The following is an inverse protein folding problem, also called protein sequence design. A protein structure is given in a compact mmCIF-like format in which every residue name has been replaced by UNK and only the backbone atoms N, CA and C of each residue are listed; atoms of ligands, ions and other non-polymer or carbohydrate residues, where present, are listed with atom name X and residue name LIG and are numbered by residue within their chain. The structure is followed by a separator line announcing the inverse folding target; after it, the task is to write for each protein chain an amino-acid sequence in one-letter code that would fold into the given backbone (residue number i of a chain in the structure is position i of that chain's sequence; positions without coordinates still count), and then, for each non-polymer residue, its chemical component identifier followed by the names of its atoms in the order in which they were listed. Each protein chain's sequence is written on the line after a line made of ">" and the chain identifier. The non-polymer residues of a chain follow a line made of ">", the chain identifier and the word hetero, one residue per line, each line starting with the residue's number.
data_IF_262468229306
#
_entry.id   IF_262468229306
#
_cell.length_a   1.000
_cell.length_b   1.000
_cell.length_c   1.000
_cell.angle_alpha   90.00
_cell.angle_beta   90.00
_cell.angle_gamma   90.00
#
_symmetry.space_group_name_H-M   'P 1'
#
loop_
_entity.id
_entity.type
_entity.pdbx_description
1 polymer ?
#
# COMPACT_ATOMS: atom_id res chain seq x y z
N UNK A 1 3.86 0.03 10.56
CA UNK A 1 3.20 -1.20 10.99
C UNK A 1 2.65 -1.47 12.06
N UNK A 2 1.65 -1.47 12.75
CA UNK A 2 1.10 -1.86 14.12
C UNK A 2 1.70 -3.82 14.01
N UNK A 3 1.98 -4.12 14.76
CA UNK A 3 2.84 -5.42 14.69
C UNK A 3 1.44 -6.07 15.01
N UNK A 4 1.02 -5.77 16.02
CA UNK A 4 -0.20 -6.18 17.54
C UNK A 4 -1.66 -6.30 16.54
N UNK A 5 -1.54 -5.44 15.45
CA UNK A 5 -3.27 -5.94 14.64
C UNK A 5 -3.43 -6.08 13.55
N UNK A 6 -1.96 -6.18 13.04
CA UNK A 6 -1.76 -6.51 11.63
C UNK A 6 -2.38 -5.72 10.43
N UNK A 7 -2.37 -4.19 11.09
CA UNK A 7 -2.75 -3.38 10.40
C UNK A 7 -1.85 -2.32 9.80
N UNK A 8 -1.54 -1.47 8.48
CA UNK A 8 -1.33 -0.38 8.30
C UNK A 8 -1.74 1.12 9.19
N UNK A 9 -0.62 1.85 9.49
CA UNK A 9 -1.59 2.90 10.40
C UNK A 9 -1.00 4.30 9.66
N UNK A 10 -1.95 4.78 9.37
CA UNK A 10 -1.06 6.49 8.64
C UNK A 10 -0.21 7.25 9.57
N UNK A 11 0.45 7.67 9.72
CA UNK A 11 1.19 8.36 10.80
C UNK A 11 1.69 9.89 10.44
N UNK A 12 1.63 11.27 10.69
CA UNK A 12 2.54 12.10 10.18
C UNK A 12 4.02 12.13 10.37
N UNK A 13 4.79 11.71 9.79
CA UNK A 13 6.19 11.51 9.75
C UNK A 13 6.86 13.52 9.20
N UNK A 14 7.89 13.51 9.41
CA UNK A 14 9.08 14.33 8.76
C UNK A 14 9.60 14.17 7.64
N UNK A 15 9.11 15.02 6.73
CA UNK A 15 9.37 14.95 5.12
C UNK A 15 11.03 14.80 5.29
N UNK A 16 11.12 13.94 3.95
CA UNK A 16 13.00 14.01 3.18
C UNK A 16 13.47 15.28 3.03
N UNK A 17 14.53 15.83 2.73
CA UNK A 17 15.13 16.54 2.19
C UNK A 17 14.92 17.15 0.36
N UNK A 18 14.55 15.47 -0.01
CA UNK A 18 14.75 15.70 -1.52
C UNK A 18 13.38 15.94 -1.72
N UNK A 19 12.23 15.75 -0.28
CA UNK A 19 10.27 16.08 -0.93
C UNK A 19 10.52 17.68 -0.60
N UNK A 20 11.06 17.90 0.87
CA UNK A 20 11.58 19.25 1.01
C UNK A 20 11.71 20.36 -0.11
N UNK A 21 13.30 19.70 -1.06
CA UNK A 21 13.71 20.41 -2.33
C UNK A 21 12.89 20.22 -3.36
N UNK A 22 11.66 19.13 -3.59
CA UNK A 22 10.74 19.32 -4.58
C UNK A 22 9.72 20.43 -4.37
N UNK A 23 9.39 20.51 -2.88
CA UNK A 23 7.96 21.69 -2.76
C UNK A 23 8.56 22.66 -2.73
N UNK A 24 9.91 22.81 -2.50
CA UNK A 24 10.37 24.49 -2.76
C UNK A 24 10.87 24.66 -4.26
N UNK A 25 10.81 23.80 -4.93
CA UNK A 25 11.03 23.55 -6.33
C UNK A 25 9.18 24.72 -6.81
N UNK A 26 8.73 24.38 -6.74
CA UNK A 26 6.89 24.30 -6.72
C UNK A 26 6.77 26.03 -6.58
N UNK A 27 7.54 26.57 -6.03
CA UNK A 27 7.64 28.20 -5.73
C UNK A 27 7.78 29.54 -6.97
N UNK A 28 9.07 28.40 -7.80
CA UNK A 28 9.87 29.18 -8.52
C UNK A 28 9.57 29.05 -9.72
N UNK A 29 8.37 28.07 -10.50
CA UNK A 29 8.04 27.63 -11.86
C UNK A 29 8.04 29.05 -12.31
N UNK A 30 7.24 29.90 -12.38
CA UNK A 30 6.94 31.22 -13.49
C UNK A 30 7.55 32.40 -13.31
N UNK A 31 8.16 32.66 -12.20
CA UNK A 31 9.02 33.59 -11.53
C UNK A 31 10.41 33.54 -10.49
N UNK A 32 10.96 34.40 -9.59
CA UNK A 32 11.95 33.53 -8.10
C UNK A 32 10.84 33.96 -7.32
N UNK A 33 10.66 32.06 -6.77
CA UNK A 33 9.74 32.25 -5.75
C UNK A 33 10.59 32.32 -4.23
N UNK A 34 10.01 32.55 -3.06
CA UNK A 34 10.15 32.48 -1.47
C UNK A 34 9.65 30.91 -1.03
N UNK A 35 10.33 30.51 -0.06
CA UNK A 35 9.50 29.05 0.92
C UNK A 35 9.76 29.03 2.10
N UNK A 36 9.23 29.06 2.87
CA UNK A 36 9.31 29.35 4.24
C UNK A 36 9.21 27.73 4.65
N UNK A 37 9.85 27.38 5.03
CA UNK A 37 10.39 26.20 5.96
C UNK A 37 10.06 26.24 7.60
N UNK A 38 9.17 25.46 7.86
CA UNK A 38 8.26 25.09 9.06
C UNK A 38 9.66 24.35 10.57
N UNK A 39 10.84 24.61 10.34
CA UNK A 39 11.53 24.20 11.31
C UNK A 39 13.14 24.88 11.24
N UNK A 40 13.52 24.38 12.53
CA UNK A 40 14.77 24.91 12.51
C UNK A 40 16.09 24.66 11.14
N UNK A 41 17.13 25.39 10.86
CA UNK A 41 17.74 25.03 10.08
C UNK A 41 19.02 23.79 10.55
N UNK A 42 18.84 23.81 11.84
CA UNK A 42 19.59 22.44 12.33
C UNK A 42 19.06 21.37 11.99
N UNK A 43 18.04 21.70 11.91
CA UNK A 43 16.98 20.14 11.99
C UNK A 43 17.07 19.94 10.17
N UNK A 44 17.50 20.56 9.29
CA UNK A 44 17.19 20.18 7.90
C UNK A 44 18.21 19.55 7.90
N UNK A 45 19.66 19.67 8.41
CA UNK A 45 20.34 18.78 8.33
C UNK A 45 20.50 17.54 9.00
N UNK A 46 19.41 17.00 9.79
CA UNK A 46 19.00 15.76 10.52
C UNK A 46 18.05 14.74 9.97
N UNK A 47 16.99 15.67 8.79
CA UNK A 47 15.98 14.86 8.43
C UNK A 47 17.07 13.93 7.32
N UNK A 48 16.51 12.46 7.00
CA UNK A 48 16.39 12.21 5.69
C UNK A 48 16.56 12.32 4.53
N UNK A 49 17.30 11.83 3.71
CA UNK A 49 17.71 12.48 2.72
C UNK A 49 16.99 12.13 1.39
N UNK A 50 16.37 11.09 1.42
CA UNK A 50 15.55 10.44 0.51
C UNK A 50 14.24 9.95 1.24
N UNK A 51 12.95 10.12 1.27
CA UNK A 51 12.25 8.90 1.53
C UNK A 51 12.24 7.78 1.92
N UNK A 52 11.92 7.10 2.92
CA UNK A 52 11.75 5.40 2.65
C UNK A 52 10.96 4.72 1.75
N UNK A 53 11.24 4.15 1.20
CA UNK A 53 11.10 2.92 -0.31
C UNK A 53 9.73 2.35 0.75
N UNK A 54 8.70 2.11 -0.06
CA UNK A 54 7.08 2.27 0.38
C UNK A 54 7.03 0.01 0.79
N UNK A 55 7.94 -0.55 -0.33
CA UNK A 55 8.17 -2.09 -0.05
C UNK A 55 8.61 -1.96 1.04
N UNK A 56 9.54 -1.20 2.11
CA UNK A 56 10.13 -1.67 3.15
C UNK A 56 9.12 -0.97 4.31
N UNK A 57 8.52 -0.47 4.47
CA UNK A 57 7.27 0.03 5.51
C UNK A 57 5.85 -0.46 5.28
N UNK A 58 5.16 -0.71 4.08
CA UNK A 58 3.93 -0.91 3.88
C UNK A 58 3.85 -2.21 4.11
N UNK A 59 2.43 -2.22 4.00
CA UNK A 59 2.26 -3.88 4.43
C UNK A 59 2.16 -4.70 2.83
N UNK A 60 2.80 -6.03 2.84
CA UNK A 60 3.16 -6.45 1.93
C UNK A 60 2.02 -7.61 1.63
N UNK A 61 1.30 -7.54 2.16
CA UNK A 61 0.12 -8.92 2.12
C UNK A 61 0.12 -8.79 0.63
N UNK A 62 -0.75 -7.32 -0.39
CA UNK A 62 -1.19 -7.58 -1.46
C UNK A 62 -0.34 -8.16 -2.15
N UNK A 63 1.37 -7.46 -2.17
CA UNK A 63 2.44 -7.48 -3.38
C UNK A 63 2.88 -8.84 -3.31
N UNK A 64 2.42 -9.62 -1.74
CA UNK A 64 2.79 -10.94 -1.90
C UNK A 64 2.32 -11.76 -2.82
N UNK A 65 0.46 -11.66 -2.50
CA UNK A 65 -0.29 -12.43 -3.50
C UNK A 65 -0.12 -11.92 -4.88
N UNK A 66 0.65 -11.09 -5.19
CA UNK A 66 0.88 -10.99 -6.85
C UNK A 66 1.86 -11.60 -7.36
N UNK A 67 3.14 -11.68 -6.02
CA UNK A 67 4.45 -12.08 -6.59
C UNK A 67 3.93 -13.66 -6.38
N UNK A 68 2.96 -14.29 -6.13
CA UNK A 68 2.85 -15.52 -5.97
C UNK A 68 1.64 -16.16 -6.91
N UNK A 69 1.04 -14.87 -7.53
CA UNK A 69 0.01 -14.90 -9.07
C UNK A 69 1.20 -15.27 -9.87
N UNK A 70 2.20 -14.38 -10.00
CA UNK A 70 2.98 -14.03 -10.97
C UNK A 70 4.21 -15.70 -11.22
N UNK A 71 4.05 -16.58 -9.88
CA UNK A 71 5.39 -17.84 -9.89
C UNK A 71 6.39 -17.61 -8.89
N UNK A 72 6.27 -16.47 -8.24
CA UNK A 72 7.86 -16.37 -7.26
C UNK A 72 6.92 -15.80 -6.28
N UNK A 73 6.55 -16.47 -5.21
CA UNK A 73 6.31 -16.29 -4.10
C UNK A 73 7.17 -15.41 -3.03
N UNK A 74 8.57 -15.66 -3.43
CA UNK A 74 9.37 -15.62 -2.78
C UNK A 74 10.24 -13.83 -2.98
N UNK A 75 9.39 -13.21 -4.31
CA UNK A 75 9.90 -12.43 -4.91
C UNK A 75 11.36 -12.28 -5.36
N UNK A 76 12.18 -13.04 -5.28
CA UNK A 76 13.37 -13.53 -5.03
C UNK A 76 14.11 -13.39 -6.44
N UNK A 77 13.01 -13.50 -7.38
CA UNK A 77 13.26 -13.85 -9.18
C UNK A 77 12.88 -12.14 -9.48
N UNK A 78 12.19 -11.54 -8.67
CA UNK A 78 12.08 -10.15 -9.42
C UNK A 78 12.90 -8.94 -9.02
N UNK A 79 13.31 -8.05 -10.26
CA UNK A 79 14.09 -7.14 -10.54
C UNK A 79 14.19 -6.27 -9.59
N UNK A 80 13.88 -5.97 -8.29
CA UNK A 80 13.20 -4.85 -7.22
C UNK A 80 14.35 -4.15 -7.25
N UNK A 81 14.34 -2.51 -6.84
CA UNK A 81 15.38 -1.65 -6.75
C UNK A 81 15.15 -1.71 -5.29
N UNK A 82 14.65 -2.14 -4.09
CA UNK A 82 14.90 -2.73 -2.78
C UNK A 82 14.16 -4.02 -2.89
N UNK A 83 14.77 -4.74 -2.19
CA UNK A 83 14.45 -6.27 -1.07
C UNK A 83 13.08 -5.73 -0.33
N UNK A 84 12.12 -6.54 -0.79
CA UNK A 84 11.12 -6.33 0.34
C UNK A 84 11.84 -6.72 1.66
N UNK A 85 11.31 -6.51 2.79
CA UNK A 85 12.12 -7.30 4.06
C UNK A 85 11.18 -8.37 4.67
N UNK A 86 12.61 -9.19 5.10
CA UNK A 86 11.93 -10.91 5.47
C UNK A 86 10.82 -10.84 6.25
N UNK A 87 10.84 -10.04 7.72
CA UNK A 87 9.30 -10.27 8.03
C UNK A 87 8.16 -9.93 7.74
N UNK A 88 8.05 -8.77 7.09
CA UNK A 88 6.81 -8.06 6.40
C UNK A 88 6.55 -9.19 5.50
N UNK A 89 7.39 -10.11 4.88
CA UNK A 89 7.10 -10.88 3.41
C UNK A 89 6.76 -12.37 4.37
N UNK A 90 6.97 -12.64 5.39
CA UNK A 90 6.32 -13.89 6.04
C UNK A 90 5.30 -13.78 6.47
N UNK A 91 5.14 -12.46 7.54
CA UNK A 91 3.87 -11.89 7.82
C UNK A 91 2.68 -12.04 6.91
N UNK A 92 3.15 -11.30 5.72
CA UNK A 92 2.27 -11.48 4.18
C UNK A 92 1.58 -12.94 4.21
N UNK A 93 2.55 -13.84 4.06
CA UNK A 93 2.39 -15.39 3.86
C UNK A 93 1.36 -15.35 4.53
N UNK A 94 1.56 -15.44 5.98
CA UNK A 94 0.70 -16.20 6.64
C UNK A 94 -0.67 -15.38 6.88
N UNK A 95 -0.53 -14.00 6.37
CA UNK A 95 -2.10 -13.72 6.06
C UNK A 95 -2.87 -14.55 5.13
N UNK A 96 -1.99 -14.62 3.76
CA UNK A 96 -2.33 -15.17 2.76
C UNK A 96 -2.78 -16.50 2.64
N UNK A 97 -2.12 -17.51 3.25
CA UNK A 97 -2.70 -18.59 3.97
C UNK A 97 -3.22 -19.14 5.24
N UNK A 98 -4.38 -17.58 5.95
CA UNK A 98 -5.11 -17.60 6.41
C UNK A 98 -6.55 -17.47 5.99
N UNK A 99 -6.06 -16.51 4.96
CA UNK A 99 -7.28 -16.60 4.29
C UNK A 99 -7.16 -17.48 2.67
N UNK A 100 -7.00 -18.93 2.89
CA UNK A 100 -6.55 -19.73 1.80
C UNK A 100 -6.24 -19.28 0.24
N UNK A 101 -5.66 -18.18 0.14
CA UNK A 101 -4.79 -17.43 -1.06
C UNK A 101 -3.92 -18.64 -1.57
N UNK A 102 -2.74 -18.52 -0.55
CA UNK A 102 -1.88 -19.62 -1.23
C UNK A 102 -2.02 -21.03 -0.44
N UNK A 103 -1.29 -21.91 -1.07
CA UNK A 103 -1.05 -23.26 -0.60
C UNK A 103 0.07 -23.34 0.50
N UNK A 104 0.76 -24.06 0.83
CA UNK A 104 1.70 -24.57 2.35
C UNK A 104 3.22 -24.29 1.44
N UNK A 105 2.70 -24.24 -0.02
CA UNK A 105 4.11 -23.97 -1.21
C UNK A 105 4.19 -22.62 -1.26
N UNK A 106 3.62 -22.03 -0.74
CA UNK A 106 3.23 -20.31 -1.27
C UNK A 106 2.45 -20.22 -2.74
N UNK A 107 2.04 -21.04 -3.43
CA UNK A 107 1.64 -21.13 -4.86
C UNK A 107 0.31 -20.62 -4.36
N UNK A 108 -0.11 -19.75 -5.57
CA UNK A 108 -1.38 -19.01 -5.31
C UNK A 108 -2.98 -20.00 -5.93
N UNK A 109 -3.41 -19.87 -5.11
CA UNK A 109 -4.94 -21.02 -4.91
C UNK A 109 -5.82 -20.49 -6.21
N UNK A 110 -7.02 -21.35 -6.94
CA UNK A 110 -7.79 -20.44 -7.47
C UNK A 110 -8.38 -19.68 -6.46
N UNK A 111 -8.47 -19.84 -5.40
CA UNK A 111 -9.51 -18.72 -4.14
C UNK A 111 -8.30 -17.25 -4.81
N UNK A 112 -6.91 -17.37 -4.73
CA UNK A 112 -6.02 -16.42 -4.80
C UNK A 112 -6.12 -15.20 -5.73
N UNK A 113 -6.20 -16.42 -6.89
CA UNK A 113 -6.50 -15.69 -8.20
C UNK A 113 -7.75 -15.07 -8.27
N UNK A 114 -8.90 -15.68 -7.94
CA UNK A 114 -9.99 -14.58 -7.78
C UNK A 114 -10.00 -13.60 -6.75
N UNK A 115 -9.12 -13.22 -6.15
CA UNK A 115 -8.43 -12.12 -4.99
C UNK A 115 -7.59 -11.12 -5.39
N UNK A 116 -6.83 -11.72 -6.47
CA UNK A 116 -5.73 -10.59 -6.94
C UNK A 116 -7.08 -10.49 -8.00
N UNK A 117 -7.92 -10.71 -8.44
CA UNK A 117 -8.62 -9.40 -9.44
C UNK A 117 -9.44 -8.27 -8.78
N UNK A 118 -9.76 -8.64 -7.55
CA UNK A 118 -10.19 -7.67 -6.77
C UNK A 118 -10.33 -6.53 -6.61
N UNK A 119 -8.82 -5.80 -6.32
CA UNK A 119 -7.96 -4.67 -5.96
C UNK A 119 -8.27 -4.41 -4.92
N UNK A 120 -8.95 -5.29 -3.86
CA UNK A 120 -9.13 -5.22 -2.02
C UNK A 120 -7.90 -5.87 -1.89
N UNK A 121 -8.22 -5.34 -0.28
CA UNK A 121 -6.79 -5.98 0.37
C UNK A 121 -7.50 -7.42 0.98
N UNK A 122 -6.57 -8.57 0.62
CA UNK A 122 -7.27 -10.01 0.45
C UNK A 122 -8.12 -10.07 1.55
N UNK A 123 -7.46 -10.16 3.19
CA UNK A 123 -8.55 -9.97 3.85
C UNK A 123 -10.54 -9.80 3.82
N UNK A 124 -10.01 -8.33 2.97
CA UNK A 124 -11.45 -7.75 2.76
C UNK A 124 -12.05 -8.63 1.52
N UNK A 125 -11.42 -9.22 0.49
CA UNK A 125 -11.90 -9.74 -0.65
C UNK A 125 -11.92 -10.73 0.09
N UNK A 126 -11.45 -11.74 0.85
CA UNK A 126 -11.80 -12.98 1.02
C UNK A 126 -13.67 -12.69 1.83
N UNK A 127 -13.48 -11.92 2.58
CA UNK A 127 -14.85 -11.53 3.08
C UNK A 127 -16.12 -11.74 2.13
N UNK A 128 -15.90 -10.63 1.03
CA UNK A 128 -16.85 -10.39 0.00
C UNK A 128 -16.88 -11.46 -0.77
N UNK A 129 -15.99 -12.49 -1.27
CA UNK A 129 -16.11 -13.50 -1.77
C UNK A 129 -17.24 -15.07 -1.11
N UNK A 130 -17.10 -14.63 0.45
CA UNK A 130 -17.42 -15.61 1.44
C UNK A 130 -18.99 -15.25 1.51
N UNK A 131 -19.72 -14.13 1.11
CA UNK A 131 -20.45 -13.26 1.46
C UNK A 131 -21.25 -13.27 0.08
N UNK A 132 -21.11 -13.83 -0.98
CA UNK A 132 -21.29 -14.01 -2.62
C UNK A 132 -21.62 -15.52 -2.77
N UNK A 133 -21.41 -16.17 -1.84
CA UNK A 133 -21.73 -17.76 -2.21
C UNK A 133 -23.07 -18.43 -2.13
N UNK A 134 -23.84 -19.06 -2.30
CA UNK A 134 -25.22 -19.81 -2.49
C UNK A 134 -25.80 -20.03 -1.45
N UNK A 135 -25.18 -19.94 -0.04
CA UNK A 135 -25.74 -20.02 1.10
C UNK A 135 -25.97 -18.71 2.00
N UNK A 136 -25.42 -17.54 1.31
CA UNK A 136 -25.59 -16.47 2.04
C UNK A 136 -26.77 -15.92 1.53
N UNK A 137 -27.68 -15.18 2.65
CA UNK A 137 -28.95 -14.73 2.69
C UNK A 137 -28.87 -13.39 2.61
N UNK A 138 -27.74 -12.52 2.14
CA UNK A 138 -27.36 -11.43 2.01
C UNK A 138 -27.82 -11.40 0.58
N UNK A 139 -28.95 -10.56 0.15
CA UNK A 139 -29.20 -10.15 -1.43
C UNK A 139 -27.89 -9.69 -1.97
N UNK A 140 -27.91 -9.88 -3.26
CA UNK A 140 -26.59 -8.98 -3.81
C UNK A 140 -26.94 -8.05 -3.88
N UNK A 141 -26.69 -6.80 -3.19
CA UNK A 141 -26.67 -5.23 -3.40
C UNK A 141 -25.60 -5.03 -3.80
N UNK A 142 -26.06 -4.46 -5.37
CA UNK A 142 -24.72 -3.69 -6.05
C UNK A 142 -23.74 -2.70 -5.20
N UNK A 143 -22.51 -3.06 -5.53
CA UNK A 143 -20.99 -2.43 -4.75
C UNK A 143 -21.48 -1.26 -5.64
N UNK A 144 -21.99 -0.35 -5.16
CA UNK A 144 -21.78 1.00 -5.38
C UNK A 144 -20.98 1.80 -4.26
N UNK A 145 -19.69 1.54 -3.96
CA UNK A 145 -19.29 2.03 -2.84
C UNK A 145 -17.73 2.27 -2.71
N UNK A 146 -16.80 1.99 -3.49
CA UNK A 146 -15.37 2.72 -3.43
C UNK A 146 -15.11 3.09 -4.58
N UNK A 147 -15.52 4.76 -4.81
CA UNK A 147 -15.13 5.68 -5.47
C UNK A 147 -15.64 6.80 -4.89
N UNK A 148 -14.97 7.45 -3.94
CA UNK A 148 -14.88 8.87 -3.70
C UNK A 148 -14.45 9.70 -4.74
N UNK A 149 -15.15 10.36 -5.64
CA UNK A 149 -14.79 11.25 -6.33
C UNK A 149 -14.40 12.75 -5.51
N UNK A 150 -12.92 13.08 -5.70
CA UNK A 150 -12.37 14.10 -4.80
C UNK A 150 -12.91 15.57 -5.69
N UNK A 151 -14.01 16.50 -5.07
CA UNK A 151 -14.72 17.22 -5.49
C UNK A 151 -13.57 18.36 -5.48
N UNK A 152 -13.41 18.40 -6.89
CA UNK A 152 -12.61 20.24 -7.27
C UNK A 152 -13.74 20.97 -7.14
N UNK A 153 -13.49 21.49 -5.89
CA UNK A 153 -14.43 22.99 -5.70
C UNK A 153 -13.62 24.38 -6.21
N UNK A 154 -14.14 24.67 -7.46
CA UNK A 154 -13.85 26.00 -8.08
C UNK A 154 -14.32 27.10 -7.80
N UNK A 155 -13.26 28.02 -7.10
CA UNK A 155 -13.28 29.22 -6.83
C UNK A 155 -13.29 30.54 -7.88
N UNK A 156 -13.71 31.11 -8.14
CA UNK A 156 -13.81 32.14 -9.20
C UNK A 156 -14.19 33.00 -8.59
N UNK A 157 -13.78 34.87 -7.92
CA UNK A 157 -14.22 35.48 -7.99
C UNK A 157 -14.24 36.08 -9.81
#
# INVERSE_FOLDING_TARGET
>A
VDHARGLSALTTVRASRAAARQRAGRAGREAPGVVYRCWAEAEDARLPRFPAPEIKVADLTAFALQAACWGDPDASGLALLDPPPGGAMTAARSVLEAVGAVDCAGRATERGVRLSRLGLHPRLGRALLDAAGPGSGVPPRAASGAAAPAGRSGARP
#
